data_IF_187262685077
#
_entry.id   IF_187262685077
#
_cell.length_a   1.000
_cell.length_b   1.000
_cell.length_c   1.000
_cell.angle_alpha   90.00
_cell.angle_beta   90.00
_cell.angle_gamma   90.00
#
_symmetry.space_group_name_H-M   'P 1'
#
loop_
_entity.id
_entity.type
_entity.pdbx_description
1 polymer ?
#
# COMPACT_ATOMS: atom_id res chain seq x y z
N UNK A 1 0.44 11.67 11.75
CA UNK A 1 2.22 11.83 11.99
C UNK A 1 2.74 11.52 10.70
N UNK A 2 3.95 12.32 10.39
CA UNK A 2 4.95 12.00 9.55
C UNK A 2 5.69 10.68 9.61
N UNK A 3 6.20 10.21 10.88
CA UNK A 3 6.55 8.42 10.91
C UNK A 3 5.17 7.74 10.30
N UNK A 4 3.61 7.71 10.54
CA UNK A 4 2.63 7.30 9.84
C UNK A 4 2.62 7.00 8.69
N UNK A 5 2.83 8.29 7.97
CA UNK A 5 2.67 8.75 6.73
C UNK A 5 3.95 7.78 5.62
N UNK A 6 4.89 8.09 6.24
CA UNK A 6 6.04 7.69 5.26
C UNK A 6 6.39 6.31 5.79
N UNK A 7 5.72 5.77 6.82
CA UNK A 7 6.05 4.11 7.23
C UNK A 7 4.63 3.13 6.17
N UNK A 8 3.53 4.20 6.11
CA UNK A 8 3.07 3.07 5.33
C UNK A 8 3.53 3.40 3.80
N UNK A 9 3.67 4.65 3.25
CA UNK A 9 4.18 4.66 2.00
C UNK A 9 5.05 3.28 1.73
N UNK A 10 6.22 3.40 2.71
CA UNK A 10 7.07 2.53 2.53
C UNK A 10 6.58 0.74 2.47
N UNK A 11 5.41 0.90 3.26
CA UNK A 11 4.49 -0.24 3.30
C UNK A 11 4.00 -0.75 1.69
N UNK A 12 3.19 0.24 1.22
CA UNK A 12 2.47 0.40 0.14
C UNK A 12 4.02 -0.06 -0.95
N UNK A 13 5.02 0.91 -0.96
CA UNK A 13 6.35 0.07 -1.86
C UNK A 13 6.38 -1.30 -1.91
N UNK A 14 6.36 -1.79 -0.63
CA UNK A 14 7.19 -3.19 -0.49
C UNK A 14 5.65 -3.89 -1.12
N UNK A 15 4.62 -3.69 -0.68
CA UNK A 15 3.36 -4.38 -1.07
C UNK A 15 3.06 -4.28 -2.63
N UNK A 16 2.89 -3.63 -3.73
CA UNK A 16 3.11 -3.01 -5.38
C UNK A 16 3.96 -3.76 -5.42
N UNK A 17 5.28 -3.59 -4.95
CA UNK A 17 6.31 -4.49 -5.95
C UNK A 17 6.62 -6.11 -5.38
N UNK A 18 5.86 -6.45 -4.58
CA UNK A 18 5.58 -7.93 -4.20
C UNK A 18 4.48 -8.15 -5.34
N UNK A 19 3.09 -7.61 -5.36
CA UNK A 19 2.56 -8.09 -5.81
C UNK A 19 2.72 -7.83 -8.12
N UNK A 20 3.54 -7.13 -7.79
CA UNK A 20 3.74 -6.71 -9.43
C UNK A 20 4.40 -7.92 -10.33
N UNK A 21 3.49 -7.48 -11.60
CA UNK A 21 4.35 -8.15 -12.99
C UNK A 21 5.69 -8.21 -13.32
N UNK A 22 6.38 -7.48 -12.43
CA UNK A 22 7.71 -7.16 -12.50
C UNK A 22 8.38 -7.72 -11.37
N UNK A 23 7.68 -8.15 -10.62
CA UNK A 23 8.31 -9.33 -9.26
C UNK A 23 9.35 -10.36 -9.65
N UNK A 24 10.04 -10.61 -8.78
CA UNK A 24 10.58 -12.04 -9.17
C UNK A 24 11.83 -12.42 -7.75
N UNK A 25 12.21 -13.38 -7.51
CA UNK A 25 12.69 -13.97 -6.38
C UNK A 25 13.76 -13.14 -5.41
N UNK A 26 14.77 -11.97 -6.51
CA UNK A 26 15.30 -11.12 -5.43
C UNK A 26 14.19 -10.18 -4.73
N UNK A 27 13.03 -9.60 -5.64
CA UNK A 27 12.65 -8.24 -5.22
C UNK A 27 11.38 -9.27 -4.25
N UNK A 28 10.93 -10.29 -4.08
CA UNK A 28 10.40 -10.78 -3.56
C UNK A 28 10.65 -11.16 -2.13
N UNK A 29 12.13 -11.16 -2.10
CA UNK A 29 12.26 -11.57 -0.47
C UNK A 29 12.90 -10.41 -0.08
N UNK A 30 13.09 -9.44 -0.58
CA UNK A 30 13.25 -8.12 -0.23
C UNK A 30 11.91 -7.01 0.47
N UNK A 31 10.67 -7.28 -0.35
CA UNK A 31 9.51 -6.99 -0.22
C UNK A 31 8.80 -8.08 0.97
N UNK A 32 8.79 -8.61 0.77
CA UNK A 32 8.15 -9.48 2.51
C UNK A 32 9.45 -9.16 3.69
N UNK A 33 10.19 -9.31 3.90
CA UNK A 33 10.83 -8.74 5.09
C UNK A 33 10.74 -7.19 5.05
N UNK A 34 10.62 -6.29 3.91
CA UNK A 34 10.24 -5.02 4.64
C UNK A 34 8.85 -5.44 4.93
N UNK A 35 7.76 -6.00 4.40
CA UNK A 35 6.31 -5.64 5.00
C UNK A 35 6.27 -6.20 6.48
N UNK A 36 7.37 -7.33 7.04
CA UNK A 36 7.35 -7.85 8.19
C UNK A 36 7.93 -7.09 9.26
N UNK A 37 9.03 -6.31 8.63
CA UNK A 37 9.81 -5.36 9.62
C UNK A 37 8.57 -4.04 9.95
N UNK A 38 8.11 -3.45 9.03
CA UNK A 38 6.99 -2.33 9.07
C UNK A 38 5.88 -2.53 9.62
N UNK A 39 5.50 -3.38 9.16
CA UNK A 39 4.44 -3.92 10.12
C UNK A 39 4.47 -4.08 11.67
N UNK A 40 5.79 -4.91 12.04
CA UNK A 40 5.95 -4.82 13.46
C UNK A 40 6.50 -3.63 13.77
N UNK A 41 7.00 -2.57 13.58
CA UNK A 41 8.05 -1.56 14.11
C UNK A 41 7.42 -0.10 14.00
N UNK A 42 6.42 -0.26 12.81
CA UNK A 42 5.88 1.07 12.41
C UNK A 42 5.35 1.61 13.93
N UNK A 43 4.14 0.72 14.60
CA UNK A 43 3.58 1.19 15.53
C UNK A 43 4.45 2.07 16.58
N UNK A 44 5.66 1.50 16.90
CA UNK A 44 6.34 0.93 18.12
C UNK A 44 6.89 2.57 17.63
N UNK A 45 7.20 3.11 16.58
CA UNK A 45 7.78 4.27 15.78
C UNK A 45 7.19 5.29 15.90
N UNK A 46 5.46 5.31 15.89
CA UNK A 46 4.75 6.19 15.47
C UNK A 46 4.18 6.09 17.30
N UNK A 47 4.48 5.32 18.35
CA UNK A 47 4.23 5.80 19.76
C UNK A 47 5.07 6.21 20.43
N UNK A 48 6.25 6.29 19.79
CA UNK A 48 7.62 6.79 20.87
C UNK A 48 8.52 6.94 19.39
N UNK A 49 8.53 8.44 19.13
CA UNK A 49 9.56 8.62 18.38
C UNK A 49 10.98 8.94 18.10
N UNK A 50 11.31 8.95 20.03
CA UNK A 50 12.83 8.78 20.21
C UNK A 50 13.17 7.22 20.67
N UNK A 51 12.69 6.14 20.46
CA UNK A 51 12.82 4.81 20.46
C UNK A 51 14.00 4.45 19.08
N UNK A 52 15.12 4.28 18.84
CA UNK A 52 16.44 4.33 18.27
C UNK A 52 16.16 3.17 17.86
N UNK A 53 15.51 1.79 18.51
CA UNK A 53 15.55 0.58 17.58
C UNK A 53 14.34 0.44 16.40
N UNK A 54 13.20 1.22 17.26
CA UNK A 54 11.99 0.98 16.22
C UNK A 54 12.29 1.90 14.83
N UNK A 55 13.04 2.92 14.86
CA UNK A 55 13.71 3.48 13.84
C UNK A 55 14.37 2.97 12.99
N UNK A 56 15.52 2.58 13.60
CA UNK A 56 16.53 1.30 12.74
C UNK A 56 15.62 0.52 12.00
N UNK A 57 15.14 -0.37 12.97
CA UNK A 57 14.24 -0.98 12.03
C UNK A 57 13.28 -0.51 10.77
N UNK A 58 12.96 0.65 10.99
CA UNK A 58 12.08 1.36 10.25
C UNK A 58 12.88 1.76 8.71
N UNK A 59 14.17 2.05 9.18
CA UNK A 59 14.48 2.62 8.23
C UNK A 59 15.21 0.87 7.05
N UNK A 60 15.83 -0.42 8.11
CA UNK A 60 15.83 -1.04 7.01
C UNK A 60 14.82 -1.76 6.30
N UNK A 61 13.41 -1.59 6.63
CA UNK A 61 12.04 -1.61 6.08
C UNK A 61 12.16 -0.94 5.18
N UNK A 62 12.12 0.44 5.47
CA UNK A 62 12.21 1.39 3.74
C UNK A 62 13.04 1.09 2.85
N UNK A 63 14.60 0.39 3.34
CA UNK A 63 15.48 0.67 2.52
C UNK A 63 15.51 -0.41 1.88
N UNK A 64 14.76 -1.71 2.31
CA UNK A 64 14.09 -3.08 1.38
C UNK A 64 13.15 -2.80 0.73
N UNK A 65 12.25 -2.31 0.75
CA UNK A 65 11.14 -1.78 0.20
C UNK A 65 11.83 -0.79 -1.07
N UNK A 66 12.62 -0.13 -1.06
CA UNK A 66 13.43 0.75 -2.45
C UNK A 66 13.87 -0.59 -2.94
N UNK A 67 14.38 -1.37 -2.52
CA UNK A 67 15.44 -2.18 -3.57
C UNK A 67 14.17 -2.78 -4.10
N UNK A 68 13.40 -3.43 -3.42
CA UNK A 68 12.11 -4.43 -4.27
C UNK A 68 11.90 -3.04 -5.46
N UNK A 69 11.30 -2.10 -4.95
CA UNK A 69 10.06 -1.86 -5.92
C UNK A 69 11.41 -1.30 -7.26
N UNK A 70 12.57 -0.47 -7.07
CA UNK A 70 13.41 0.34 -7.90
C UNK A 70 13.73 -0.97 -8.99
N UNK A 71 13.56 -2.19 -8.71
CA UNK A 71 13.30 -3.36 -9.73
C UNK A 71 12.32 -4.17 -10.42
N UNK A 72 11.28 -3.86 -9.47
CA UNK A 72 10.06 -4.76 -9.58
C UNK A 72 8.62 -3.96 -10.10
N UNK A 73 8.92 -2.62 -10.02
CA UNK A 73 8.26 -1.70 -10.55
C UNK A 73 7.13 -1.56 -9.23
N UNK A 74 6.07 -0.23 -9.16
CA UNK A 74 4.44 0.19 -8.63
C UNK A 74 3.15 -0.54 -9.14
N UNK A 75 2.27 0.01 -8.70
CA UNK A 75 1.04 -0.09 -9.04
C UNK A 75 0.40 1.01 -9.27
N UNK A 76 -1.27 0.06 -9.33
CA UNK A 76 -2.03 1.69 -8.96
C UNK A 76 -2.57 2.33 -7.62
N UNK A 77 -2.13 1.74 -6.85
CA UNK A 77 -1.99 2.67 -5.41
C UNK A 77 -1.18 4.24 -5.55
N UNK A 78 0.06 3.80 -6.12
CA UNK A 78 0.96 5.17 -6.37
C UNK A 78 -0.03 5.94 -7.54
N UNK A 79 -0.25 4.89 -8.77
CA UNK A 79 -0.52 5.81 -10.04
C UNK A 79 -2.05 6.89 -9.57
N UNK A 80 -2.58 6.07 -8.40
CA UNK A 80 -3.81 6.95 -8.17
C UNK A 80 -3.11 8.10 -6.91
N UNK A 81 -2.70 7.46 -6.03
CA UNK A 81 -2.35 8.49 -5.01
C UNK A 81 -1.44 9.99 -5.35
N UNK A 82 -0.45 9.38 -6.59
CA UNK A 82 -0.48 10.89 -7.31
C UNK A 82 -1.28 11.91 -7.29
N UNK A 83 -2.82 11.70 -7.96
CA UNK A 83 -3.44 13.02 -8.53
C UNK A 83 -3.77 13.71 -7.36
N UNK A 84 -4.04 12.90 -6.03
CA UNK A 84 -4.74 14.08 -5.23
C UNK A 84 -3.58 14.95 -3.90
N UNK A 85 -2.48 14.19 -4.02
CA UNK A 85 -1.33 14.31 -3.90
C UNK A 85 -1.30 16.23 -5.00
N UNK A 86 -0.93 15.90 -6.29
CA UNK A 86 -0.82 16.99 -6.41
C UNK A 86 -1.74 17.98 -6.76
N UNK A 87 -3.05 17.74 -6.77
CA UNK A 87 -4.13 18.66 -7.08
C UNK A 87 -4.39 19.44 -5.87
N UNK A 88 -4.48 19.21 -4.56
CA UNK A 88 -4.81 19.12 -3.29
C UNK A 88 -3.83 19.35 -1.93
N UNK A 89 -2.60 19.03 -2.66
CA UNK A 89 -1.20 19.00 -1.75
C UNK A 89 -1.40 18.06 -0.66
N UNK A 90 -1.80 17.46 -0.82
CA UNK A 90 -1.89 16.01 -0.08
C UNK A 90 -0.21 15.40 0.35
N UNK A 91 -0.27 14.89 1.50
CA UNK A 91 1.28 14.23 1.50
C UNK A 91 0.97 12.44 1.01
N UNK A 92 1.84 12.53 0.52
CA UNK A 92 2.21 11.47 -0.65
C UNK A 92 1.59 10.21 -0.04
N UNK A 93 2.36 9.90 1.26
CA UNK A 93 2.13 8.66 1.88
C UNK A 93 0.83 8.60 2.60
N UNK A 94 -0.10 9.58 3.11
CA UNK A 94 -1.05 9.84 3.21
C UNK A 94 -2.53 9.22 2.09
N UNK A 95 -1.83 9.73 0.73
CA UNK A 95 -2.84 9.26 -0.12
C UNK A 95 -2.33 7.57 -0.48
N UNK A 96 -1.41 7.70 -0.66
CA UNK A 96 -0.79 6.07 -0.78
C UNK A 96 -1.88 4.81 0.70
N UNK A 97 -1.74 5.66 1.81
CA UNK A 97 -2.16 4.65 2.98
C UNK A 97 -3.57 4.24 2.28
N UNK A 98 -4.35 5.73 2.39
CA UNK A 98 -6.11 5.56 2.47
C UNK A 98 -6.25 4.55 1.10
N UNK A 99 -5.63 4.56 0.09
CA UNK A 99 -5.42 3.71 -1.21
C UNK A 99 -5.29 2.19 -1.32
N UNK A 100 -4.22 1.68 -0.45
CA UNK A 100 -3.50 0.51 -0.21
C UNK A 100 -4.53 0.01 0.17
N UNK A 101 -5.36 -0.51 0.87
CA UNK A 101 -6.34 -1.70 1.06
C UNK A 101 -7.48 -1.70 0.17
N UNK A 102 -7.84 -0.29 -0.62
CA UNK A 102 -8.50 -0.63 -0.94
C UNK A 102 -8.21 -0.84 -2.28
N UNK A 103 -7.17 -0.36 -3.21
CA UNK A 103 -6.95 -0.96 -4.27
C UNK A 103 -5.99 -2.14 -4.55
N UNK A 104 -5.86 -3.35 -2.85
CA UNK A 104 -5.06 -4.26 -3.60
C UNK A 104 -5.97 -5.31 -2.33
N UNK A 105 -7.53 -5.03 -2.21
CA UNK A 105 -8.45 -5.43 -2.32
C UNK A 105 -8.55 -6.19 -3.84
N UNK A 106 -9.09 -4.69 -4.62
CA UNK A 106 -9.46 -4.98 -6.46
C UNK A 106 -8.33 -5.69 -6.82
N UNK A 107 -6.82 -5.94 -6.92
CA UNK A 107 -5.97 -6.31 -7.13
C UNK A 107 -5.91 -8.44 -6.60
N UNK A 108 -6.35 -8.35 -5.24
CA UNK A 108 -6.45 -9.70 -4.90
C UNK A 108 -6.76 -10.86 -5.61
N UNK A 109 -7.78 -10.92 -6.36
CA UNK A 109 -8.20 -12.02 -7.44
C UNK A 109 -7.12 -12.16 -7.95
N UNK A 110 -6.07 -11.60 -8.81
CA UNK A 110 -5.58 -11.79 -9.52
C UNK A 110 -4.12 -12.33 -9.18
N UNK A 111 -3.42 -11.97 -7.37
CA UNK A 111 -3.22 -12.42 -7.17
C UNK A 111 -2.66 -13.04 -5.96
N UNK A 112 -3.74 -14.26 -5.30
CA UNK A 112 -4.46 -14.57 -4.42
C UNK A 112 -3.74 -15.09 -3.24
N UNK A 113 -2.62 -16.08 -4.11
CA UNK A 113 -1.28 -16.89 -3.25
C UNK A 113 -0.15 -15.69 -3.13
N UNK A 114 -0.27 -14.93 -3.58
CA UNK A 114 1.13 -13.52 -2.78
C UNK A 114 0.68 -12.86 -1.80
N UNK A 115 -1.29 -12.61 -2.29
CA UNK A 115 -1.53 -11.87 -0.80
C UNK A 115 -1.50 -13.10 0.39
N UNK A 116 -1.75 -14.22 0.24
CA UNK A 116 -2.02 -15.03 0.99
C UNK A 116 -0.37 -15.19 2.26
N UNK A 117 0.73 -15.09 1.17
CA UNK A 117 1.90 -14.41 1.83
C UNK A 117 2.69 -13.10 2.49
N UNK A 118 1.73 -12.45 1.87
CA UNK A 118 1.73 -11.11 2.15
C UNK A 118 1.07 -11.22 3.80
N UNK A 119 -0.07 -11.63 3.86
CA UNK A 119 -0.78 -11.78 5.29
C UNK A 119 0.04 -12.55 6.46
N UNK A 120 0.90 -13.38 6.02
CA UNK A 120 1.92 -14.16 6.78
C UNK A 120 2.90 -12.96 7.54
N UNK A 121 3.67 -12.49 5.96
CA UNK A 121 4.24 -11.42 6.30
C UNK A 121 4.09 -10.44 7.23
N UNK A 122 2.92 -9.91 7.37
CA UNK A 122 2.12 -8.92 8.54
C UNK A 122 1.68 -10.21 9.58
N UNK A 123 2.29 -10.66 9.72
CA UNK A 123 1.85 -11.51 11.23
C UNK A 123 0.66 -11.93 11.34
N UNK A 124 -0.06 -12.03 10.38
CA UNK A 124 -1.57 -13.42 10.87
C UNK A 124 -0.84 -14.98 10.74
N UNK A 125 -1.35 -15.22 11.21
CA UNK A 125 -2.03 -17.08 11.83
C UNK A 125 -2.53 -17.43 10.50
N UNK A 126 -1.81 -18.09 9.68
CA UNK A 126 -2.72 -18.86 8.26
C UNK A 126 -2.71 -19.85 8.21
N UNK A 127 -2.07 -20.47 9.27
CA UNK A 127 -2.56 -21.85 9.41
C UNK A 127 -3.68 -22.92 9.50
N UNK A 128 -4.49 -23.39 8.54
CA UNK A 128 -5.62 -24.11 8.27
C UNK A 128 -6.48 -23.39 7.04
N UNK A 129 -5.95 -21.92 6.64
CA UNK A 129 -6.52 -21.15 5.84
C UNK A 129 -6.58 -21.46 4.87
N UNK A 130 -7.30 -21.19 3.57
CA UNK A 130 -7.01 -21.40 2.61
C UNK A 130 -6.33 -20.01 1.87
N UNK A 131 -5.73 -20.29 0.67
CA UNK A 131 -4.78 -18.97 0.09
C UNK A 131 -6.07 -17.78 0.29
N UNK A 132 -7.57 -17.86 -0.25
CA UNK A 132 -8.28 -16.92 -0.55
C UNK A 132 -8.85 -16.65 0.64
N UNK A 133 -8.58 -17.39 2.19
CA UNK A 133 -8.91 -16.51 3.29
C UNK A 133 -8.31 -15.60 3.61
N UNK A 134 -6.30 -16.43 3.53
CA UNK A 134 -5.22 -15.73 3.73
C UNK A 134 -5.25 -14.58 3.10
N UNK A 135 -5.74 -14.61 1.93
CA UNK A 135 -5.56 -13.31 0.82
C UNK A 135 -6.44 -11.63 1.77
N UNK A 136 -7.58 -12.33 2.10
CA UNK A 136 -8.39 -11.80 2.47
C UNK A 136 -8.24 -10.99 3.40
N UNK A 137 -6.78 -11.77 4.67
CA UNK A 137 -6.56 -11.90 5.88
C UNK A 137 -5.81 -10.45 6.00
N UNK A 138 -4.54 -10.68 4.54
CA UNK A 138 -4.03 -9.90 4.49
C UNK A 138 -4.60 -8.24 4.04
N UNK A 139 -5.53 -7.90 3.66
CA UNK A 139 -6.16 -6.56 3.31
C UNK A 139 -6.38 -6.25 4.91
N UNK A 140 -6.99 -7.09 5.57
CA UNK A 140 -7.63 -6.73 6.75
C UNK A 140 -6.56 -6.06 7.49
N UNK A 141 -5.46 -7.17 7.64
CA UNK A 141 -3.96 -6.50 8.42
C UNK A 141 -3.56 -5.21 8.00
N UNK A 142 -3.89 -4.54 6.54
CA UNK A 142 -3.31 -3.48 6.23
C UNK A 142 -4.22 -2.88 6.77
N UNK A 143 -5.86 -2.57 6.69
CA UNK A 143 -6.51 -1.34 7.75
C UNK A 143 -6.26 -1.45 8.72
N UNK A 144 -5.52 -2.63 9.89
CA UNK A 144 -5.86 -2.40 11.04
C UNK A 144 -4.53 -1.49 11.02
N UNK A 145 -3.85 -1.70 10.59
CA UNK A 145 -2.18 -0.96 10.54
C UNK A 145 -2.64 0.03 10.27
N UNK A 146 -3.07 0.85 8.94
CA UNK A 146 -3.65 1.78 8.73
C UNK A 146 -4.25 3.01 10.02
N UNK A 147 -5.35 1.90 10.12
CA UNK A 147 -6.35 2.50 11.87
C UNK A 147 -5.20 2.88 13.19
N UNK A 148 -4.56 1.44 13.15
CA UNK A 148 -3.56 1.48 14.28
C UNK A 148 -2.38 2.77 14.65
N UNK A 149 -1.85 3.74 13.06
CA UNK A 149 -1.15 4.25 13.07
C UNK A 149 -1.58 6.08 13.21
N UNK A 150 -3.01 5.69 13.13
CA UNK A 150 -3.86 7.13 12.82
C UNK A 150 -3.86 7.68 11.18
N UNK A 151 -4.07 7.19 10.16
CA UNK A 151 -4.25 7.41 8.71
C UNK A 151 -5.77 7.85 8.80
N UNK A 152 -6.23 8.91 8.49
CA UNK A 152 -7.38 9.25 7.70
C UNK A 152 -8.27 7.98 6.99
N UNK A 153 -9.29 8.09 7.09
CA UNK A 153 -10.20 6.68 6.50
C UNK A 153 -10.40 7.06 5.43
N UNK A 154 -10.40 8.36 4.82
CA UNK A 154 -10.83 8.87 3.47
C UNK A 154 -10.78 9.99 2.98
N UNK A 155 -10.41 10.26 1.71
CA UNK A 155 -9.70 11.66 1.20
C UNK A 155 -11.44 12.60 1.33
N UNK A 156 -12.27 12.34 1.99
CA UNK A 156 -13.22 13.62 2.41
C UNK A 156 -12.96 14.33 3.77
N UNK A 157 -11.96 13.68 4.14
CA UNK A 157 -11.53 14.23 5.75
C UNK A 157 -10.40 15.28 5.47
N UNK A 158 -9.73 14.92 4.38
CA UNK A 158 -8.83 15.71 3.77
C UNK A 158 -9.41 16.93 2.46
N UNK A 159 -10.44 16.83 2.09
CA UNK A 159 -10.99 18.23 1.79
C UNK A 159 -11.63 17.63 0.27
N UNK A 160 -11.52 16.35 -0.25
CA UNK A 160 -11.35 16.05 -1.95
C UNK A 160 -12.59 15.74 -1.54
N UNK A 161 -13.37 15.69 -2.80
CA UNK A 161 -14.97 15.43 -3.08
C UNK A 161 -15.22 14.84 -4.39
N UNK A 162 -16.74 14.10 -4.86
CA UNK A 162 -16.87 13.60 -5.99
C UNK A 162 -16.50 14.36 -6.95
N UNK A 163 -16.18 15.41 -7.39
CA UNK A 163 -16.06 16.61 -8.05
C UNK A 163 -14.32 16.21 -8.76
N UNK A 164 -13.74 15.95 -8.07
CA UNK A 164 -12.31 16.16 -8.20
C UNK A 164 -11.91 14.88 -9.00
N UNK A 165 -13.01 14.14 -8.94
CA UNK A 165 -12.60 12.06 -9.29
C UNK A 165 -11.68 12.78 -10.99
N UNK A 166 -13.25 13.18 -11.35
CA UNK A 166 -13.23 12.93 -13.05
C UNK A 166 -12.09 13.90 -14.00
N UNK A 167 -11.19 14.24 -12.91
CA UNK A 167 -10.29 14.86 -13.57
C UNK A 167 -9.01 14.34 -13.34
N UNK A 168 -9.00 13.45 -12.23
CA UNK A 168 -7.91 12.33 -11.99
C UNK A 168 -7.49 11.10 -12.82
N UNK A 169 -9.16 10.47 -13.56
CA UNK A 169 -9.23 9.24 -14.21
C UNK A 169 -8.31 8.73 -15.47
N UNK A 170 -7.87 9.53 -15.96
CA UNK A 170 -7.26 9.50 -17.44
C UNK A 170 -5.76 10.01 -16.94
N UNK A 171 -5.32 11.08 -16.50
CA UNK A 171 -4.13 11.18 -15.62
C UNK A 171 -3.50 9.64 -14.74
N UNK A 172 -4.48 9.09 -14.02
CA UNK A 172 -3.75 8.18 -13.15
C UNK A 172 -3.94 6.88 -13.99
N UNK A 173 -4.35 6.37 -14.99
CA UNK A 173 -4.75 5.43 -15.86
C UNK A 173 -3.08 6.00 -16.86
N UNK A 174 -2.58 7.13 -17.25
CA UNK A 174 -1.10 6.88 -17.73
C UNK A 174 -0.20 7.13 -17.15
N UNK A 175 -0.18 7.36 -15.69
CA UNK A 175 0.85 7.33 -14.75
C UNK A 175 1.21 5.87 -15.11
N UNK A 176 3.29 6.32 -15.06
CA UNK A 176 4.15 4.71 -15.34
C UNK A 176 4.16 3.52 -14.40
N UNK A 177 3.16 3.95 -13.13
CA UNK A 177 3.27 3.08 -12.10
C UNK A 177 2.40 2.12 -12.54
N UNK A 178 1.19 2.80 -12.86
CA UNK A 178 0.45 1.65 -13.41
C UNK A 178 0.56 0.61 -14.36
N UNK A 179 1.21 0.89 -15.15
CA UNK A 179 1.52 -0.55 -16.13
C UNK A 179 2.30 -1.94 -15.33
N UNK A 180 2.56 -1.77 -14.29
CA UNK A 180 3.28 -3.08 -13.03
C UNK A 180 2.29 -3.67 -12.43
N UNK A 181 0.76 -2.86 -12.26
CA UNK A 181 -0.22 -3.31 -11.53
C UNK A 181 -0.59 -5.13 -11.71
N UNK A 182 -0.72 -5.60 -11.00
CA UNK A 182 -1.17 -7.31 -11.26
C UNK A 182 -2.78 -7.25 -11.94
N UNK A 183 -3.38 -6.32 -12.00
CA UNK A 183 -4.81 -6.47 -12.34
C UNK A 183 -4.80 -4.83 -13.08
N UNK A 184 -5.09 -5.11 -14.78
CA UNK A 184 -5.46 -3.63 -15.58
C UNK A 184 -6.84 -3.02 -15.10
N UNK A 185 -6.83 -1.86 -14.82
CA UNK A 185 -8.04 -1.05 -14.42
C UNK A 185 -8.88 -0.76 -15.42
N UNK A 186 -10.08 -0.57 -15.79
CA UNK A 186 -10.72 -0.30 -16.80
C UNK A 186 -10.96 1.42 -16.14
N UNK A 187 -11.14 2.94 -17.08
CA UNK A 187 -11.83 3.79 -16.47
C UNK A 187 -12.52 4.15 -15.44
N UNK A 188 -14.10 3.18 -15.60
CA UNK A 188 -15.10 3.05 -14.64
C UNK A 188 -14.62 2.81 -13.40
N UNK A 189 -13.55 1.33 -13.51
CA UNK A 189 -13.36 0.77 -12.16
C UNK A 189 -12.13 1.44 -11.14
N UNK A 190 -11.47 2.46 -11.69
CA UNK A 190 -10.46 3.84 -11.56
C UNK A 190 -11.29 4.50 -10.70
N UNK A 191 -12.58 5.29 -11.36
CA UNK A 191 -13.59 5.90 -10.41
C UNK A 191 -14.23 5.04 -9.61
N UNK A 192 -14.47 3.65 -9.32
CA UNK A 192 -15.02 3.49 -8.44
C UNK A 192 -13.76 3.38 -7.51
N UNK A 193 -12.90 3.01 -7.25
CA UNK A 193 -11.79 3.36 -6.53
C UNK A 193 -11.87 4.26 -5.85
N UNK A 194 -11.55 5.79 -6.46
CA UNK A 194 -11.80 7.23 -5.94
C UNK A 194 -13.12 7.08 -4.66
N UNK A 195 -14.08 6.77 -5.41
CA UNK A 195 -15.35 6.53 -4.72
C UNK A 195 -15.39 6.22 -3.44
N UNK A 196 -14.71 5.01 -3.22
CA UNK A 196 -14.63 3.83 -2.23
C UNK A 196 -13.50 4.86 -1.47
N UNK A 197 -12.52 5.27 -1.82
CA UNK A 197 -11.89 6.27 -1.09
C UNK A 197 -12.09 7.60 -0.38
N UNK A 198 -13.53 8.03 -0.77
CA UNK A 198 -13.40 9.20 -0.11
C UNK A 198 -14.04 9.04 1.36
#
# INVERSE_FOLDING_TARGET
SVTAATGMDALTHAIEAYVSVGAHPLTDANALEAIRLINLWLPKAVDDGHNLEAREQMAFGQYLAGMAFNSAGLGLVHALAHQPGATHNLPHGVCNAILLPIIENFNRPNAVARFARVAQAMGVDTRGMSDEAASMSAIQAIRDLSARVGIPSGFSQLGVTKADIEGWLDKALADPCAPCNPRTASRDEVRELYLEAL
#
